data_IF_452618228464
#
_entry.id   IF_452618228464
#
_cell.length_a   1.000
_cell.length_b   1.000
_cell.length_c   1.000
_cell.angle_alpha   90.00
_cell.angle_beta   90.00
_cell.angle_gamma   90.00
#
_symmetry.space_group_name_H-M   'P 1'
#
loop_
_entity.id
_entity.type
_entity.pdbx_description
1 polymer ?
#
# COMPACT_ATOMS: atom_id res chain seq x y z
N UNK A 1 28.80 -6.93 6.74
CA UNK A 1 28.10 -7.86 7.13
C UNK A 1 27.34 -7.68 8.88
N UNK A 2 26.22 -7.96 8.82
CA UNK A 2 25.83 -7.65 10.74
C UNK A 2 24.99 -9.15 11.14
N UNK A 3 25.79 -9.71 12.19
CA UNK A 3 25.47 -11.10 12.91
C UNK A 3 24.87 -11.08 13.95
N UNK A 4 23.65 -11.39 14.59
CA UNK A 4 22.57 -11.41 15.31
C UNK A 4 22.30 -12.03 15.80
N UNK A 5 22.17 -13.05 17.24
CA UNK A 5 20.82 -13.31 17.29
C UNK A 5 19.58 -13.10 17.42
N UNK A 6 18.57 -13.83 16.85
CA UNK A 6 17.54 -13.48 16.74
C UNK A 6 16.71 -14.03 17.86
N UNK A 7 16.14 -13.23 18.66
CA UNK A 7 15.35 -13.17 19.97
C UNK A 7 13.71 -14.28 19.62
N UNK A 8 13.28 -14.14 18.24
CA UNK A 8 12.39 -14.48 17.84
C UNK A 8 12.62 -15.99 17.19
N UNK A 9 13.48 -16.27 16.47
CA UNK A 9 13.76 -17.54 15.54
C UNK A 9 14.46 -18.30 16.19
N UNK A 10 15.56 -17.53 17.56
CA UNK A 10 16.44 -18.27 18.40
C UNK A 10 17.46 -19.28 17.40
N UNK A 11 17.58 -18.38 16.68
CA UNK A 11 19.00 -18.46 16.01
C UNK A 11 19.81 -17.45 15.19
N UNK A 12 21.07 -17.39 14.67
CA UNK A 12 22.07 -16.54 14.73
C UNK A 12 20.98 -16.36 13.08
N UNK A 13 21.42 -15.04 12.47
CA UNK A 13 21.28 -14.21 11.22
C UNK A 13 21.81 -13.27 11.17
N UNK A 14 22.46 -13.45 9.60
CA UNK A 14 23.54 -12.79 8.43
C UNK A 14 23.05 -12.37 7.75
N UNK A 15 22.71 -10.86 7.69
CA UNK A 15 22.08 -10.32 6.74
C UNK A 15 22.96 -9.06 6.67
N UNK A 16 22.75 -7.67 5.21
CA UNK A 16 23.32 -6.29 5.22
C UNK A 16 22.80 -5.77 5.38
N UNK A 17 23.72 -4.51 6.36
CA UNK A 17 23.17 -3.30 6.39
C UNK A 17 24.37 -2.53 5.83
N UNK A 18 24.11 -1.44 5.09
CA UNK A 18 24.87 -0.18 4.82
C UNK A 18 25.65 0.32 5.50
N UNK A 19 27.13 0.49 5.78
CA UNK A 19 27.39 1.62 7.03
C UNK A 19 26.74 2.86 7.18
N UNK A 20 26.50 3.44 6.35
CA UNK A 20 25.06 4.99 6.29
C UNK A 20 24.14 4.83 6.72
N UNK A 21 23.34 3.76 6.99
CA UNK A 21 22.23 3.50 6.81
C UNK A 21 22.42 2.68 8.46
N UNK A 22 23.31 2.38 9.44
CA UNK A 22 23.55 2.12 10.32
C UNK A 22 23.82 2.88 11.11
N UNK A 23 24.57 4.19 10.81
CA UNK A 23 24.57 5.14 12.18
C UNK A 23 23.39 6.03 11.90
N UNK A 24 22.36 6.12 11.10
CA UNK A 24 21.16 6.79 11.31
C UNK A 24 20.55 5.91 12.45
N UNK A 25 19.68 3.93 12.02
CA UNK A 25 19.36 3.39 12.54
C UNK A 25 19.53 3.27 14.07
N UNK A 26 21.07 3.71 14.94
CA UNK A 26 22.17 3.59 15.73
C UNK A 26 20.77 4.62 16.39
N UNK A 27 21.16 5.94 16.18
CA UNK A 27 20.37 6.71 16.51
C UNK A 27 18.29 6.26 16.76
N UNK A 28 18.15 5.37 16.41
CA UNK A 28 16.95 4.82 16.65
C UNK A 28 16.68 3.75 17.54
N UNK A 29 17.50 3.41 17.20
CA UNK A 29 17.14 1.49 18.17
C UNK A 29 17.23 1.76 19.69
N UNK A 30 16.95 0.78 20.50
CA UNK A 30 17.46 0.36 21.73
C UNK A 30 16.74 1.80 22.61
N UNK A 31 15.39 1.83 22.17
CA UNK A 31 14.49 2.82 23.14
C UNK A 31 14.41 4.02 22.90
N UNK A 32 16.03 4.35 22.03
CA UNK A 32 15.81 6.13 21.80
C UNK A 32 15.01 6.62 21.24
N UNK A 33 14.34 5.75 20.21
CA UNK A 33 13.02 6.69 19.48
C UNK A 33 11.69 6.83 20.38
N UNK A 34 11.46 5.65 21.15
CA UNK A 34 10.41 5.72 22.56
C UNK A 34 11.20 7.23 23.87
N UNK A 35 12.06 7.28 23.86
CA UNK A 35 12.30 8.39 24.85
C UNK A 35 12.38 9.58 24.27
N UNK A 36 12.27 9.87 22.75
CA UNK A 36 12.29 10.65 22.21
C UNK A 36 10.75 11.66 21.62
N UNK A 37 10.00 10.09 22.10
CA UNK A 37 8.56 10.10 22.02
C UNK A 37 7.97 10.66 20.44
N UNK A 38 8.93 10.44 19.34
CA UNK A 38 8.99 10.52 17.71
C UNK A 38 7.99 9.18 17.21
N UNK A 39 7.66 9.32 15.85
CA UNK A 39 7.60 8.01 15.35
C UNK A 39 8.43 8.37 13.96
N UNK A 40 8.55 7.24 13.07
CA UNK A 40 9.27 7.44 11.66
C UNK A 40 8.60 6.61 10.92
N UNK A 41 8.54 7.50 9.68
CA UNK A 41 7.85 7.05 8.26
C UNK A 41 9.11 6.77 7.14
N UNK A 42 9.01 5.86 6.67
CA UNK A 42 10.07 5.40 5.34
C UNK A 42 9.61 4.99 4.17
N UNK A 43 9.80 5.63 2.99
CA UNK A 43 9.36 5.21 1.97
C UNK A 43 10.38 4.68 1.11
N UNK A 44 10.46 3.38 0.37
CA UNK A 44 10.59 2.72 -0.11
C UNK A 44 10.36 2.14 -1.90
N UNK A 45 10.92 2.68 -3.08
CA UNK A 45 10.18 2.51 -4.29
C UNK A 45 11.74 2.42 -5.27
N UNK A 46 10.67 2.02 -6.45
CA UNK A 46 11.71 1.08 -6.99
C UNK A 46 10.83 -0.02 -8.17
N UNK A 47 11.73 -0.41 -9.05
CA UNK A 47 11.05 -1.72 -10.32
C UNK A 47 11.05 -2.55 -9.37
N UNK A 48 9.73 -3.25 -9.93
CA UNK A 48 9.70 -4.82 -9.45
C UNK A 48 10.60 -5.61 -9.69
N UNK A 49 11.46 -6.82 -8.58
CA UNK A 49 12.13 -7.53 -8.46
C UNK A 49 13.49 -6.97 -8.12
N UNK A 50 13.84 -5.92 -7.46
CA UNK A 50 14.92 -5.24 -7.60
C UNK A 50 15.47 -5.45 -6.03
N UNK A 51 14.33 -6.16 -4.98
CA UNK A 51 14.56 -6.47 -3.78
C UNK A 51 14.58 -4.79 -3.22
N UNK A 52 13.42 -4.48 -3.07
CA UNK A 52 12.14 -3.16 -1.79
C UNK A 52 12.35 -4.06 -0.71
N UNK A 53 11.63 -5.05 -1.07
CA UNK A 53 11.36 -5.98 0.28
C UNK A 53 12.32 -6.26 1.13
N UNK A 54 13.23 -6.60 0.40
CA UNK A 54 14.75 -7.89 1.22
C UNK A 54 15.03 -5.95 1.74
N UNK A 55 15.55 -5.28 1.34
CA UNK A 55 15.99 -3.87 2.10
C UNK A 55 14.93 -3.47 2.59
N UNK A 56 13.98 -3.55 2.99
CA UNK A 56 12.69 -2.90 3.83
C UNK A 56 12.96 -4.12 5.33
N UNK A 57 13.12 -5.30 4.77
CA UNK A 57 12.99 -6.58 6.09
C UNK A 57 14.88 -6.29 6.60
N UNK A 58 15.64 -6.05 6.13
CA UNK A 58 16.72 -6.26 6.61
C UNK A 58 16.71 -4.67 7.50
N UNK A 59 16.31 -3.67 7.05
CA UNK A 59 16.22 -2.26 7.65
C UNK A 59 15.25 -2.70 9.32
N UNK A 60 14.36 -3.15 8.88
CA UNK A 60 13.19 -3.53 10.21
C UNK A 60 13.54 -4.27 11.44
N UNK A 61 14.31 -5.35 10.74
CA UNK A 61 14.96 -6.68 11.52
C UNK A 61 16.61 -5.50 12.55
N UNK A 62 16.71 -4.92 11.74
CA UNK A 62 17.83 -4.02 12.37
C UNK A 62 17.75 -3.46 13.47
N UNK A 63 16.21 -2.38 13.08
CA UNK A 63 15.91 -1.28 13.87
C UNK A 63 14.82 -1.87 14.88
N UNK A 64 14.18 -2.96 14.97
CA UNK A 64 13.74 -3.82 16.00
C UNK A 64 13.99 -5.40 15.82
N UNK A 65 14.92 -5.90 16.88
CA UNK A 65 15.31 -7.31 16.77
C UNK A 65 13.93 -8.65 16.64
N UNK A 66 13.48 -7.78 17.46
CA UNK A 66 11.71 -8.64 17.70
C UNK A 66 10.30 -8.61 16.26
N UNK A 67 11.34 -7.78 15.26
CA UNK A 67 10.53 -7.86 14.55
C UNK A 67 9.77 -9.37 13.03
N UNK A 68 9.07 -9.75 13.23
CA UNK A 68 8.35 -10.77 12.38
C UNK A 68 7.49 -10.69 11.50
N UNK A 69 7.44 -11.96 10.98
CA UNK A 69 6.82 -11.94 9.84
C UNK A 69 4.80 -11.22 10.17
N UNK A 70 4.11 -11.10 11.31
CA UNK A 70 2.85 -10.98 11.76
C UNK A 70 2.86 -8.89 11.49
N UNK A 71 4.69 -8.89 11.61
CA UNK A 71 4.64 -7.23 11.41
C UNK A 71 4.79 -6.59 9.82
N UNK A 72 4.90 -7.80 8.90
CA UNK A 72 4.69 -7.30 7.54
C UNK A 72 3.54 -7.61 6.82
N UNK A 73 2.96 -6.38 6.76
CA UNK A 73 1.43 -6.08 6.09
C UNK A 73 1.42 -6.06 4.50
N UNK A 74 0.62 -6.46 4.16
CA UNK A 74 0.18 -6.47 2.45
C UNK A 74 -0.78 -6.33 1.79
N UNK A 75 -1.74 -5.81 2.79
CA UNK A 75 -2.77 -5.20 2.47
C UNK A 75 -3.41 -3.63 3.39
N UNK A 76 -3.63 -2.86 3.06
CA UNK A 76 -4.56 -1.83 3.80
C UNK A 76 -4.57 -1.59 5.12
N UNK A 77 -5.39 -3.30 5.48
CA UNK A 77 -6.17 -3.53 6.65
C UNK A 77 -5.66 -4.30 7.97
N UNK A 78 -4.58 -4.90 7.41
CA UNK A 78 -3.29 -5.42 8.16
C UNK A 78 -2.28 -4.35 8.39
N UNK A 79 -2.24 -3.30 7.80
CA UNK A 79 -1.44 -2.24 7.83
C UNK A 79 -2.04 -1.55 9.15
N UNK A 80 -3.38 -1.26 8.79
CA UNK A 80 -4.06 -0.39 10.06
C UNK A 80 -4.22 -1.04 11.45
N UNK A 81 -4.15 -2.39 11.05
CA UNK A 81 -4.63 -3.46 12.41
C UNK A 81 -3.01 -3.19 12.74
N UNK A 82 -1.69 -3.80 12.19
CA UNK A 82 -0.62 -3.18 13.20
C UNK A 82 -0.59 -1.69 13.51
N UNK A 83 -0.74 -0.52 13.21
CA UNK A 83 -0.56 0.19 13.42
C UNK A 83 -1.30 0.90 14.86
N UNK A 84 -2.59 -0.09 14.67
CA UNK A 84 -2.90 0.23 15.99
C UNK A 84 -2.56 -0.53 17.27
N UNK A 85 -2.38 -2.15 16.51
CA UNK A 85 -1.95 -3.28 18.10
C UNK A 85 -0.31 -3.67 18.52
N UNK A 86 0.47 -2.86 17.42
CA UNK A 86 1.60 -3.26 17.52
C UNK A 86 2.33 -2.63 18.75
N UNK A 87 3.19 -3.19 19.23
CA UNK A 87 4.33 -3.19 20.88
C UNK A 87 4.48 -1.60 20.50
N UNK A 88 4.43 -0.25 21.32
CA UNK A 88 5.16 1.03 21.27
C UNK A 88 6.59 0.67 20.83
N UNK A 89 7.04 2.18 19.77
CA UNK A 89 8.31 2.38 19.67
C UNK A 89 8.87 0.27 17.94
N UNK A 90 7.93 -0.37 17.89
CA UNK A 90 8.20 -1.38 17.17
C UNK A 90 8.31 -1.15 15.28
N UNK A 91 8.64 -1.60 14.72
CA UNK A 91 8.49 -1.82 13.28
C UNK A 91 7.72 -2.57 12.55
N UNK A 92 6.97 -1.84 11.62
CA UNK A 92 5.98 -2.36 10.75
C UNK A 92 6.30 -2.20 9.22
N UNK A 93 6.09 -3.24 8.53
CA UNK A 93 6.47 -2.85 6.80
C UNK A 93 5.33 -3.43 6.16
N UNK A 94 4.77 -2.33 5.66
CA UNK A 94 3.43 -2.10 4.50
C UNK A 94 4.24 -2.60 3.25
N UNK A 95 4.63 -3.92 2.97
CA UNK A 95 4.99 -4.20 1.97
C UNK A 95 4.05 -4.73 0.34
N UNK A 96 4.46 -3.79 -0.93
CA UNK A 96 3.70 -4.13 -1.86
C UNK A 96 2.12 -3.18 -2.15
N UNK A 97 2.45 -1.92 -1.43
CA UNK A 97 1.03 -0.70 -1.42
C UNK A 97 1.36 -0.63 -2.36
N UNK A 98 -0.34 -0.48 -2.97
CA UNK A 98 -0.99 -0.09 -4.05
C UNK A 98 -1.13 -1.46 -5.45
N UNK A 99 0.24 -2.41 -5.00
CA UNK A 99 -0.23 -3.31 -5.99
C UNK A 99 -1.80 -4.18 -6.45
N UNK A 100 -2.45 -4.72 -7.43
CA UNK A 100 -3.49 -4.52 -7.60
C UNK A 100 -4.37 -3.80 -7.53
N UNK A 101 -4.17 -2.56 -7.50
CA UNK A 101 -5.07 -1.56 -7.33
C UNK A 101 -4.70 -0.74 -8.81
N UNK A 102 -6.07 -1.46 -9.95
CA UNK A 102 -6.04 -0.67 -11.37
C UNK A 102 -6.86 0.42 -11.75
N UNK A 103 -7.39 0.73 -10.72
CA UNK A 103 -8.28 2.01 -11.14
C UNK A 103 -7.67 3.42 -9.66
N UNK A 104 -8.05 4.54 -10.25
CA UNK A 104 -7.80 5.95 -9.58
C UNK A 104 -8.46 5.49 -7.94
N UNK A 105 -9.81 5.41 -8.24
CA UNK A 105 -10.54 5.26 -7.34
C UNK A 105 -10.07 4.18 -5.79
N UNK A 106 -9.32 3.09 -6.36
CA UNK A 106 -9.02 2.34 -5.25
C UNK A 106 -7.92 2.64 -4.78
N UNK A 107 -6.85 3.34 -5.92
CA UNK A 107 -5.70 4.27 -5.05
C UNK A 107 -6.16 5.24 -3.80
N UNK A 108 -6.98 6.17 -4.32
CA UNK A 108 -7.39 7.40 -3.46
C UNK A 108 -7.77 6.71 -1.93
N UNK A 109 -8.62 5.21 -2.24
CA UNK A 109 -9.04 4.65 -1.23
C UNK A 109 -7.80 4.47 0.21
N UNK A 110 -6.90 3.42 -0.62
CA UNK A 110 -5.75 3.12 -0.13
C UNK A 110 -4.72 4.25 0.40
N UNK A 111 -5.12 5.66 -0.28
CA UNK A 111 -4.09 6.38 0.16
C UNK A 111 -5.08 7.25 1.41
N UNK A 112 -6.03 7.12 1.87
CA UNK A 112 -6.69 7.51 2.67
C UNK A 112 -6.43 7.04 4.24
N UNK A 113 -6.47 5.67 3.64
CA UNK A 113 -6.39 4.66 4.99
C UNK A 113 -4.86 4.54 5.45
N UNK A 114 -3.82 4.75 4.27
CA UNK A 114 -2.36 5.12 4.88
C UNK A 114 -2.40 6.38 5.61
N UNK A 115 -3.18 7.60 5.06
CA UNK A 115 -2.88 8.64 5.78
C UNK A 115 -3.97 8.79 6.96
N UNK A 116 -4.67 8.43 7.17
CA UNK A 116 -4.88 7.83 8.70
C UNK A 116 -4.36 7.30 9.46
N UNK A 117 -3.87 5.51 8.95
CA UNK A 117 -2.26 5.13 9.98
C UNK A 117 -1.45 6.27 10.04
N UNK A 118 -1.14 6.85 9.59
CA UNK A 118 -0.06 7.58 10.04
C UNK A 118 -0.37 8.79 10.56
N UNK A 119 -1.67 8.83 10.82
CA UNK A 119 -2.06 10.20 12.35
C UNK A 119 -2.17 9.02 13.23
N UNK A 120 -2.79 7.86 13.28
CA UNK A 120 -2.72 7.06 14.68
C UNK A 120 -1.55 6.69 15.23
N UNK A 121 -0.51 6.72 14.15
CA UNK A 121 1.09 5.42 14.79
C UNK A 121 1.95 6.61 15.68
N UNK A 122 1.39 8.39 15.61
CA UNK A 122 2.13 9.26 16.55
C UNK A 122 2.30 8.56 17.69
N UNK A 123 1.35 8.33 18.23
CA UNK A 123 0.87 7.78 19.84
C UNK A 123 1.76 6.23 20.24
N UNK A 124 2.29 6.10 19.09
CA UNK A 124 2.91 4.39 19.48
C UNK A 124 4.56 4.59 19.17
N UNK A 125 5.11 6.02 18.44
CA UNK A 125 6.28 6.05 18.16
C UNK A 125 6.71 4.96 17.36
N UNK A 126 5.81 4.82 16.52
CA UNK A 126 6.17 3.04 15.48
C UNK A 126 7.28 3.78 14.08
N UNK A 127 8.09 2.62 13.79
CA UNK A 127 8.64 2.99 12.77
C UNK A 127 7.80 2.39 11.27
N UNK A 128 7.09 3.11 10.22
CA UNK A 128 6.82 2.40 9.50
C UNK A 128 7.72 2.61 8.20
N UNK A 129 7.89 1.27 7.26
CA UNK A 129 8.48 1.49 5.94
C UNK A 129 6.93 1.25 5.30
N UNK A 130 7.22 1.98 3.94
CA UNK A 130 5.72 2.07 2.89
C UNK A 130 6.88 1.35 1.61
N UNK A 131 6.23 0.54 1.15
CA UNK A 131 7.15 0.11 0.38
C UNK A 131 6.23 -0.44 -1.03
N UNK A 132 6.54 0.45 -1.86
CA UNK A 132 5.53 0.67 -3.51
C UNK A 132 6.70 0.52 -4.45
N UNK A 133 5.94 0.58 -5.82
CA UNK A 133 6.48 0.46 -7.31
C UNK A 133 7.11 2.24 -7.30
N UNK A 134 6.72 3.29 -6.95
CA UNK A 134 6.72 4.35 -7.05
C UNK A 134 6.17 5.54 -6.05
N UNK A 135 7.20 6.28 -5.78
CA UNK A 135 6.73 7.28 -4.25
C UNK A 135 5.84 8.32 -5.72
N UNK A 136 5.31 8.41 -6.33
CA UNK A 136 4.61 9.05 -6.82
C UNK A 136 2.95 8.76 -6.88
N UNK A 137 3.21 7.09 -6.65
CA UNK A 137 1.27 7.20 -6.26
C UNK A 137 1.05 7.70 -5.02
N UNK A 138 2.16 7.62 -4.14
CA UNK A 138 1.44 8.13 -2.55
C UNK A 138 0.96 9.54 -2.84
N UNK A 139 -0.26 9.91 -2.19
CA UNK A 139 -0.69 11.51 -1.86
C UNK A 139 0.39 12.32 -1.20
N UNK A 140 0.44 13.47 -1.36
CA UNK A 140 1.60 14.84 -0.56
C UNK A 140 1.94 14.69 0.48
N UNK A 141 1.31 14.06 1.91
CA UNK A 141 0.92 13.99 3.12
C UNK A 141 2.00 13.02 3.42
N UNK A 142 1.54 11.83 2.65
CA UNK A 142 2.24 10.53 2.73
C UNK A 142 3.65 10.78 2.48
N UNK A 143 3.21 11.02 1.35
CA UNK A 143 4.76 10.92 0.56
C UNK A 143 6.08 12.19 1.03
N UNK A 144 5.59 13.25 0.59
CA UNK A 144 5.93 14.53 1.71
C UNK A 144 6.69 14.58 3.47
N UNK A 145 4.94 15.34 3.49
CA UNK A 145 5.15 16.17 4.81
C UNK A 145 5.14 14.77 5.86
N UNK A 146 4.71 13.48 5.57
CA UNK A 146 5.00 13.10 6.77
C UNK A 146 6.03 11.94 7.11
N UNK A 147 6.63 11.67 5.73
CA UNK A 147 8.41 10.45 5.80
C UNK A 147 8.91 11.18 5.84
N UNK A 148 10.20 10.93 6.60
CA UNK A 148 11.43 11.05 7.22
C UNK A 148 12.47 10.77 5.54
N UNK A 149 12.35 9.54 4.98
CA UNK A 149 13.37 9.80 3.68
C UNK A 149 12.45 8.72 2.75
N UNK A 150 12.81 8.70 1.54
CA UNK A 150 12.64 7.46 0.65
C UNK A 150 13.45 6.99 0.26
N UNK A 151 13.62 5.86 0.07
CA UNK A 151 15.26 4.98 -0.11
C UNK A 151 14.13 4.43 -1.95
N UNK A 152 15.11 4.81 -2.75
CA UNK A 152 14.54 4.36 -4.16
C UNK A 152 15.95 3.51 -4.64
N UNK A 153 15.01 2.46 -4.97
CA UNK A 153 16.05 1.03 -4.96
C UNK A 153 16.12 0.70 -6.19
N UNK A 154 17.27 0.35 -7.00
CA UNK A 154 17.70 0.02 -8.39
C UNK A 154 18.96 -0.81 -8.55
N UNK A 155 19.09 -1.32 -9.50
CA UNK A 155 20.40 -2.48 -9.90
C UNK A 155 21.77 -1.07 -11.15
N UNK A 156 22.81 -1.83 -11.11
CA UNK A 156 23.66 -0.70 -11.48
C UNK A 156 23.65 -2.05 -13.18
N UNK A 157 24.44 -1.33 -13.94
CA UNK A 157 24.48 -2.12 -15.13
C UNK A 157 25.25 -3.06 -14.88
N UNK A 158 26.05 -3.64 -14.09
CA UNK A 158 26.24 -4.78 -13.24
C UNK A 158 25.38 -5.73 -12.57
N UNK A 159 24.29 -5.28 -12.68
CA UNK A 159 22.81 -6.14 -12.36
C UNK A 159 22.94 -6.38 -10.51
N UNK A 160 24.10 -5.46 -10.18
CA UNK A 160 23.91 -5.68 -8.81
C UNK A 160 22.99 -4.33 -7.80
N UNK A 161 22.46 -4.56 -6.74
CA UNK A 161 21.48 -4.02 -6.18
C UNK A 161 22.35 -2.83 -5.30
N UNK A 162 21.38 -1.51 -5.64
CA UNK A 162 21.87 -0.64 -5.28
C UNK A 162 20.59 0.78 -4.13
N UNK A 163 20.71 1.56 -3.62
CA UNK A 163 19.64 2.48 -2.99
C UNK A 163 20.33 3.92 -3.29
N UNK A 164 19.38 4.94 -3.38
CA UNK A 164 20.07 6.11 -3.31
C UNK A 164 18.82 6.63 -1.59
N UNK A 165 19.27 7.55 -1.11
CA UNK A 165 18.44 8.03 0.02
C UNK A 165 18.12 9.17 -0.41
N UNK A 166 16.76 9.72 -0.83
CA UNK A 166 16.29 10.82 -0.69
C UNK A 166 15.71 11.28 0.65
N UNK A 167 16.73 12.42 1.49
CA UNK A 167 16.20 13.18 2.19
C UNK A 167 14.60 13.95 2.11
N UNK A 168 14.61 14.38 3.60
CA UNK A 168 13.17 15.50 3.73
C UNK A 168 12.70 16.29 2.21
N UNK A 169 13.97 17.01 2.40
CA UNK A 169 13.76 18.20 0.94
C UNK A 169 14.37 17.79 0.00
N UNK A 170 15.05 16.56 -0.44
CA UNK A 170 15.45 16.13 -1.89
C UNK A 170 14.17 15.35 -2.37
N UNK A 171 13.70 14.70 -1.19
CA UNK A 171 12.31 14.10 -1.57
C UNK A 171 11.37 15.30 -2.17
N UNK A 172 10.99 15.60 -0.80
CA UNK A 172 10.41 16.98 -1.40
C UNK A 172 10.22 17.48 -2.49
N UNK A 173 11.51 17.60 -3.39
CA UNK A 173 11.74 18.03 -4.75
C UNK A 173 11.58 17.39 -5.78
N UNK A 174 12.38 15.71 -5.46
CA UNK A 174 11.49 14.70 -6.15
C UNK A 174 10.27 14.41 -6.55
N UNK A 175 9.62 14.64 -5.55
CA UNK A 175 8.17 14.57 -5.79
C UNK A 175 7.14 15.70 -6.41
N UNK A 176 7.99 16.78 -6.45
CA UNK A 176 7.30 17.83 -6.59
C UNK A 176 7.70 17.64 -8.44
N UNK A 177 9.09 17.76 -8.52
CA UNK A 177 9.47 17.71 -10.09
C UNK A 177 9.41 16.73 -10.91
N UNK A 178 9.39 15.38 -10.73
CA UNK A 178 9.66 13.74 -10.77
C UNK A 178 7.88 13.92 -11.50
N UNK A 179 7.11 14.24 -10.26
CA UNK A 179 5.58 13.99 -10.88
C UNK A 179 4.80 14.71 -11.93
N UNK A 180 5.83 16.07 -12.24
CA UNK A 180 5.39 16.60 -13.30
C UNK A 180 5.82 16.40 -14.85
N UNK A 181 7.39 15.52 -14.30
CA UNK A 181 7.77 14.97 -15.67
C UNK A 181 7.86 13.42 -15.94
N UNK A 182 6.33 13.01 -15.36
CA UNK A 182 5.85 11.77 -15.92
C UNK A 182 7.05 10.58 -14.86
N UNK A 183 6.88 10.85 -13.72
CA UNK A 183 7.39 9.75 -12.83
C UNK A 183 9.45 9.39 -12.60
N UNK A 184 9.78 10.65 -13.27
CA UNK A 184 10.49 11.09 -13.47
C UNK A 184 11.83 11.26 -12.32
N UNK A 185 13.30 10.45 -11.80
CA UNK A 185 14.28 10.03 -10.82
C UNK A 185 15.50 11.36 -11.03
N UNK A 186 15.54 11.92 -12.02
CA UNK A 186 16.47 12.44 -12.87
C UNK A 186 17.50 13.96 -11.93
N UNK A 187 15.90 14.15 -10.85
CA UNK A 187 16.24 15.33 -10.47
C UNK A 187 15.40 15.42 -8.64
N UNK A 188 16.09 15.86 -7.65
CA UNK A 188 17.46 15.99 -8.25
C UNK A 188 18.31 15.11 -7.82
N UNK A 189 20.09 15.83 -8.33
CA UNK A 189 20.89 14.84 -8.31
C UNK A 189 21.02 14.49 -6.64
N UNK A 190 21.27 12.99 -6.71
CA UNK A 190 22.06 12.46 -5.06
C UNK A 190 23.35 12.46 -5.05
N UNK A 191 24.04 13.06 -4.11
CA UNK A 191 25.29 12.84 -3.78
C UNK A 191 25.89 11.46 -3.60
N UNK A 192 27.23 10.65 -4.20
CA UNK A 192 27.26 9.39 -3.96
C UNK A 192 27.32 9.15 -2.35
N UNK A 193 27.60 9.84 -1.89
CA UNK A 193 27.54 9.66 -0.36
C UNK A 193 26.29 8.93 0.44
N UNK A 194 25.20 9.15 -0.31
CA UNK A 194 23.96 8.83 -0.20
C UNK A 194 23.47 8.20 -1.11
N UNK A 195 24.33 6.96 -1.29
CA UNK A 195 24.26 5.81 -2.14
C UNK A 195 24.92 4.72 -1.62
N UNK A 196 24.39 3.23 -1.50
CA UNK A 196 24.70 2.07 -1.34
C UNK A 196 24.67 0.72 -1.84
N UNK A 197 24.93 -0.04 -1.50
CA UNK A 197 24.98 -1.69 -1.90
C UNK A 197 24.13 -2.36 -0.64
N UNK A 198 23.49 -3.36 -1.12
CA UNK A 198 22.69 -4.19 -0.34
C UNK A 198 22.82 -5.48 -0.66
N UNK A 199 22.31 -6.40 0.35
CA UNK A 199 22.75 -7.89 -0.57
C UNK A 199 20.92 -8.57 -0.45
N UNK A 200 21.19 -9.86 -1.18
CA UNK A 200 19.92 -10.56 -1.38
C UNK A 200 19.33 -11.14 -0.04
N UNK A 201 20.01 -11.05 1.25
CA UNK A 201 19.58 -11.98 2.27
C UNK A 201 18.52 -11.64 2.85
N UNK A 202 17.54 -12.61 3.40
CA UNK A 202 16.38 -12.52 4.11
C UNK A 202 16.69 -12.30 5.64
N UNK A 203 16.05 -11.43 6.43
CA UNK A 203 16.62 -11.78 8.09
C UNK A 203 15.36 -11.77 8.85
N UNK A 204 14.39 -12.72 8.32
CA UNK A 204 13.40 -13.51 8.52
C UNK A 204 12.92 -14.73 7.90
N UNK A 205 12.41 -15.99 7.87
CA UNK A 205 12.03 -17.32 7.17
C UNK A 205 11.51 -16.93 6.16
N UNK A 206 12.56 -16.82 4.36
CA UNK A 206 12.25 -16.25 3.60
C UNK A 206 10.27 -17.46 2.67
N UNK A 207 10.63 -18.35 3.36
CA UNK A 207 9.81 -19.69 2.82
C UNK A 207 8.41 -18.88 3.26
N UNK A 208 7.93 -18.71 4.38
CA UNK A 208 7.08 -18.35 5.09
C UNK A 208 6.93 -17.11 4.65
N UNK A 209 7.31 -16.27 4.31
CA UNK A 209 7.34 -14.83 3.71
C UNK A 209 6.69 -14.81 2.62
N UNK A 210 7.45 -15.62 1.34
CA UNK A 210 7.02 -15.84 0.45
C UNK A 210 5.55 -16.39 -0.10
N UNK A 211 5.48 -17.56 0.64
CA UNK A 211 3.75 -18.00 1.11
C UNK A 211 2.99 -17.19 1.38
N UNK A 212 3.21 -16.07 2.64
CA UNK A 212 2.10 -15.40 2.98
C UNK A 212 2.14 -14.17 1.93
N UNK A 213 3.11 -14.05 1.19
CA UNK A 213 2.59 -12.96 -0.08
C UNK A 213 2.09 -13.76 -1.16
N UNK A 214 2.25 -14.67 -1.24
CA UNK A 214 1.13 -14.81 -2.12
C UNK A 214 -0.07 -15.48 -1.78
N UNK A 215 -0.14 -15.59 -0.80
CA UNK A 215 -1.91 -16.45 -0.29
C UNK A 215 -2.14 -14.32 -0.14
N UNK A 216 -1.55 -13.37 -0.14
CA UNK A 216 -2.42 -11.98 -0.02
C UNK A 216 -2.86 -11.88 -1.52
N UNK A 217 -1.52 -12.27 -2.76
CA UNK A 217 -2.17 -12.11 -3.67
C UNK A 217 -3.51 -12.74 -4.30
N UNK A 218 -3.41 -13.62 -4.23
CA UNK A 218 -4.50 -14.92 -4.04
C UNK A 218 -5.96 -14.30 -3.56
N UNK A 219 -6.10 -13.69 -2.67
CA UNK A 219 -6.74 -13.20 -1.80
C UNK A 219 -7.42 -11.95 -2.46
N UNK A 220 -6.69 -11.02 -2.67
CA UNK A 220 -6.93 -9.88 -3.59
C UNK A 220 -7.20 -10.44 -5.08
N UNK A 221 -6.91 -11.67 -5.82
CA UNK A 221 -7.78 -11.20 -7.46
C UNK A 221 -8.99 -12.02 -7.02
N UNK A 222 -8.76 -12.78 -5.93
CA UNK A 222 -10.64 -13.59 -6.33
C UNK A 222 -11.53 -12.93 -5.13
N UNK A 223 -11.17 -11.63 -4.82
CA UNK A 223 -12.00 -10.55 -4.33
C UNK A 223 -12.35 -9.80 -5.48
N UNK A 224 -11.52 -9.14 -6.22
CA UNK A 224 -11.59 -8.70 -7.57
C UNK A 224 -12.63 -8.88 -8.16
N UNK A 225 -12.49 -10.62 -8.83
CA UNK A 225 -13.07 -10.76 -9.69
C UNK A 225 -14.92 -11.19 -9.07
N UNK A 226 -14.53 -11.53 -7.61
CA UNK A 226 -16.08 -11.20 -7.10
C UNK A 226 -16.87 -10.04 -7.29
N UNK A 227 -16.35 -9.42 -7.27
CA UNK A 227 -16.59 -7.31 -7.17
C UNK A 227 -16.75 -7.02 -8.73
N UNK A 228 -16.19 -7.86 -9.64
CA UNK A 228 -16.54 -7.50 -11.04
C UNK A 228 -17.65 -8.16 -11.55
N UNK A 229 -17.75 -9.66 -11.02
CA UNK A 229 -19.11 -10.44 -11.76
C UNK A 229 -20.34 -9.58 -10.37
N UNK A 230 -20.25 -9.24 -9.65
CA UNK A 230 -21.36 -8.44 -9.00
C UNK A 230 -21.57 -7.48 -9.80
N UNK A 231 -20.55 -6.39 -9.84
CA UNK A 231 -20.85 -5.14 -10.92
C UNK A 231 -21.69 -5.61 -12.34
N UNK A 232 -21.15 -6.85 -13.14
CA UNK A 232 -21.65 -7.61 -14.23
C UNK A 232 -23.16 -7.85 -13.95
N UNK A 233 -23.72 -8.33 -13.07
CA UNK A 233 -24.95 -8.68 -12.83
C UNK A 233 -25.92 -7.24 -12.50
N UNK A 234 -25.18 -6.43 -11.17
CA UNK A 234 -25.93 -5.24 -11.26
C UNK A 234 -26.55 -4.51 -12.78
N UNK A 235 -25.19 -3.92 -13.52
CA UNK A 235 -24.93 -3.40 -14.68
C UNK A 235 -26.28 -3.87 -15.34
N UNK A 236 -26.17 -5.23 -16.03
CA UNK A 236 -27.18 -6.17 -16.36
C UNK A 236 -28.72 -5.52 -16.18
N UNK A 237 -28.55 -6.39 -15.26
CA UNK A 237 -30.23 -5.75 -14.09
C UNK A 237 -30.30 -4.32 -14.56
N UNK A 238 -29.50 -3.24 -13.99
CA UNK A 238 -30.02 -1.64 -14.45
C UNK A 238 -30.59 -1.90 -15.89
N UNK A 239 -29.71 -2.72 -16.56
CA UNK A 239 -30.34 -2.39 -18.49
C UNK A 239 -31.61 -2.96 -18.44
N UNK A 240 -31.86 -3.73 -17.93
CA UNK A 240 -33.13 -4.42 -18.10
C UNK A 240 -34.26 -3.41 -17.35
N UNK A 241 -33.79 -2.88 -15.95
CA UNK A 241 -34.86 -1.90 -15.11
C UNK A 241 -34.88 -0.78 -16.39
N UNK A 242 -33.80 0.10 -17.03
CA UNK A 242 -33.79 1.46 -17.88
C UNK A 242 -35.10 0.50 -19.24
N UNK A 243 -34.73 -0.45 -19.74
CA UNK A 243 -35.54 -0.76 -20.20
C UNK A 243 -37.21 -1.07 -20.14
N UNK A 244 -37.44 -1.98 -18.90
CA UNK A 244 -38.60 -2.07 -18.32
C UNK A 244 -39.44 -0.54 -18.20
N UNK A 245 -38.71 0.57 -17.79
CA UNK A 245 -38.99 2.09 -17.34
C UNK A 245 -39.70 2.49 -18.49
N UNK A 246 -38.54 2.61 -19.95
CA UNK A 246 -38.98 3.11 -21.27
C UNK A 246 -40.10 2.88 -21.63
N UNK A 247 -40.26 1.66 -21.84
CA UNK A 247 -41.35 0.57 -22.09
C UNK A 247 -43.01 0.81 -21.00
N UNK A 248 -42.98 1.19 -20.04
CA UNK A 248 -43.64 1.55 -19.28
C UNK A 248 -43.12 2.38 -17.93
N UNK A 249 -43.49 4.11 -18.33
CA UNK A 249 -43.48 4.77 -17.64
C UNK A 249 -43.71 4.95 -16.38
N UNK A 250 -44.85 4.56 -16.20
CA UNK A 250 -45.56 4.81 -14.95
C UNK A 250 -45.62 3.50 -13.75
N UNK A 251 -44.71 2.63 -13.91
CA UNK A 251 -44.46 1.23 -13.72
C UNK A 251 -43.96 1.56 -12.08
N UNK A 252 -44.06 0.96 -11.53
CA UNK A 252 -43.80 0.96 -9.81
C UNK A 252 -42.79 -0.35 -9.59
N UNK A 253 -42.07 0.24 -8.62
CA UNK A 253 -40.92 -0.49 -7.98
C UNK A 253 -41.60 -2.27 -7.77
N UNK A 254 -42.85 -2.77 -7.40
CA UNK A 254 -43.10 -3.59 -6.85
C UNK A 254 -43.83 -4.20 -8.69
N UNK A 255 -44.38 -3.43 -9.89
CA UNK A 255 -44.65 -3.78 -11.22
C UNK A 255 -42.93 -4.43 -11.77
N UNK A 256 -41.86 -3.59 -11.74
CA UNK A 256 -40.27 -3.88 -12.25
C UNK A 256 -39.72 -5.30 -11.43
N UNK A 257 -40.56 -5.68 -10.00
CA UNK A 257 -39.80 -7.04 -9.73
C UNK A 257 -40.64 -7.72 -10.12
N UNK A 258 -41.93 -8.30 -10.21
CA UNK A 258 -42.67 -9.09 -10.99
C UNK A 258 -42.09 -9.10 -12.39
N UNK A 259 -41.69 -8.45 -13.35
CA UNK A 259 -41.59 -8.23 -14.74
C UNK A 259 -39.79 -8.89 -14.54
N UNK A 260 -39.21 -8.26 -14.02
CA UNK A 260 -37.87 -9.22 -13.47
C UNK A 260 -37.68 -10.37 -13.50
N UNK A 261 -38.92 -10.95 -12.53
CA UNK A 261 -38.83 -12.64 -11.89
C UNK A 261 -39.69 -13.09 -13.01
N UNK A 262 -40.59 -13.00 -13.58
CA UNK A 262 -41.66 -13.74 -14.67
C UNK A 262 -40.77 -13.39 -16.06
N UNK A 263 -40.67 -12.53 -16.55
CA UNK A 263 -39.36 -12.80 -17.64
C UNK A 263 -38.36 -12.86 -17.89
N UNK A 264 -37.35 -12.24 -16.90
CA UNK A 264 -36.06 -12.04 -16.29
C UNK A 264 -35.52 -13.30 -16.01
N UNK A 265 -36.08 -14.29 -15.26
CA UNK A 265 -36.06 -15.05 -14.21
C UNK A 265 -34.69 -14.71 -12.82
N UNK A 266 -35.04 -12.81 -12.32
CA UNK A 266 -34.30 -12.17 -11.92
C UNK A 266 -34.95 -11.82 -10.42
N UNK A 267 -34.77 -12.77 -9.43
CA UNK A 267 -35.33 -12.68 -8.32
C UNK A 267 -34.77 -11.88 -7.57
N UNK A 268 -35.24 -10.00 -7.23
CA UNK A 268 -34.49 -9.35 -6.75
C UNK A 268 -35.52 -8.36 -5.33
N UNK A 269 -35.02 -7.95 -4.67
CA UNK A 269 -35.94 -7.27 -3.99
C UNK A 269 -36.58 -5.72 -4.33
N UNK A 270 -37.78 -5.12 -3.70
CA UNK A 270 -38.17 -3.99 -4.34
C UNK A 270 -36.97 -2.82 -4.08
N UNK A 271 -36.25 -2.94 -2.74
CA UNK A 271 -35.21 -2.08 -1.76
C UNK A 271 -34.41 -2.13 -2.88
N UNK A 272 -33.60 -3.26 -3.58
CA UNK A 272 -32.58 -3.13 -4.02
C UNK A 272 -32.79 -2.59 -5.45
N UNK A 273 -33.84 -2.61 -5.76
CA UNK A 273 -34.17 -2.35 -7.38
C UNK A 273 -34.33 -0.43 -7.24
N UNK A 274 -34.95 -0.10 -6.01
CA UNK A 274 -34.68 1.08 -5.60
C UNK A 274 -33.19 1.93 -5.12
N UNK A 275 -32.60 1.05 -4.65
CA UNK A 275 -31.45 1.77 -5.05
C UNK A 275 -30.58 1.57 -5.92
N UNK A 276 -30.66 0.74 -7.36
CA UNK A 276 -30.40 0.79 -8.23
C UNK A 276 -30.53 1.77 -9.01
N UNK A 277 -31.67 2.73 -9.25
CA UNK A 277 -31.76 3.44 -9.78
C UNK A 277 -31.67 4.91 -9.46
N UNK A 278 -31.87 4.60 -7.76
CA UNK A 278 -30.92 6.41 -7.14
C UNK A 278 -29.32 6.52 -7.52
N UNK A 279 -29.04 5.32 -7.28
CA UNK A 279 -27.46 5.43 -7.28
C UNK A 279 -26.47 5.86 -9.53
N UNK A 280 -27.35 5.79 -9.82
CA UNK A 280 -27.38 5.91 -11.56
C UNK A 280 -28.16 7.12 -12.11
N UNK A 281 -28.89 7.44 -11.59
CA UNK A 281 -29.51 8.88 -11.65
C UNK A 281 -28.97 10.26 -11.48
N UNK A 282 -28.50 10.04 -9.95
CA UNK A 282 -27.16 11.12 -9.14
C UNK A 282 -25.73 11.02 -10.04
N UNK A 283 -25.70 10.21 -11.30
CA UNK A 283 -24.77 10.16 -11.77
C UNK A 283 -24.58 10.76 -13.71
N UNK A 284 -26.13 11.55 -13.72
CA UNK A 284 -25.81 11.98 -15.09
C UNK A 284 -25.98 13.46 -15.09
N UNK A 285 -25.02 14.12 -15.08
CA UNK A 285 -24.13 15.81 -15.13
C UNK A 285 -25.66 16.12 -15.98
N UNK A 286 -26.43 16.98 -15.56
CA UNK A 286 -27.16 17.97 -16.21
C UNK A 286 -26.62 18.05 -17.82
N UNK A 287 -26.74 17.93 -18.73
CA UNK A 287 -26.23 18.49 -19.99
C UNK A 287 -27.59 19.65 -19.99
N UNK A 288 -26.15 20.86 -19.62
CA UNK A 288 -26.81 21.60 -19.57
C UNK A 288 -26.83 22.31 -21.56
N UNK A 289 -28.84 22.61 -21.88
CA UNK A 289 -29.02 23.54 -23.17
C UNK A 289 -28.05 24.58 -23.46
#
# INVERSE_FOLDING_TARGET
MVTFYDPVEKKEITYSIAPILKISWDKLKDDKLKKKDEDRVYVVDGRERFGKSIFSLQQAKYLDPTFNLLRVCFTPKEFLHQVRNAPKGSVIVFDEAFRGLSSKASQSRVNKKIVQAMMEMGQKNLIVFIVLPTIFLLEMYAAVLRSNALFHIYKDRSGRRRFRIYNYNKKSWLYKVGRKKGFDYSFPRINRRHTGRFYGNFPIDEVSYRKKKLDSFRRFKTREELTKRQESVQNRTLLIIKKIIRDEPEINYKGIRETLKDEYEIDVTTSYIGKLVRANMEKQPETEE
#
